data_IF_538504169617
#
_entry.id   IF_538504169617
#
_cell.length_a   1.000
_cell.length_b   1.000
_cell.length_c   1.000
_cell.angle_alpha   90.00
_cell.angle_beta   90.00
_cell.angle_gamma   90.00
#
_symmetry.space_group_name_H-M   'P 1'
#
loop_
_entity.id
_entity.type
_entity.pdbx_description
1 polymer ?
#
# COMPACT_ATOMS: atom_id res chain seq x y z
N UNK A 1 58.33 -0.96 46.03
CA UNK A 1 57.08 -2.28 45.74
C UNK A 1 56.35 -1.75 44.61
N UNK A 2 56.53 -2.36 43.67
CA UNK A 2 55.63 -2.71 42.21
C UNK A 2 54.32 -3.09 42.35
N UNK A 3 53.27 -2.44 42.25
CA UNK A 3 52.12 -2.78 42.48
C UNK A 3 51.60 -3.14 40.98
N UNK A 4 51.40 -4.76 41.04
CA UNK A 4 50.76 -5.46 40.07
C UNK A 4 49.57 -4.70 39.97
N UNK A 5 48.99 -3.75 38.91
CA UNK A 5 47.39 -3.65 38.99
C UNK A 5 47.17 -4.56 37.97
N UNK A 6 45.79 -5.17 38.35
CA UNK A 6 45.14 -6.54 37.69
C UNK A 6 44.32 -5.94 36.25
N UNK A 7 44.28 -6.46 35.47
CA UNK A 7 43.27 -6.26 33.99
C UNK A 7 41.86 -6.67 34.59
N UNK A 8 41.23 -5.69 34.06
CA UNK A 8 39.73 -5.57 34.53
C UNK A 8 39.54 -5.72 32.69
N UNK A 9 38.51 -6.59 32.39
CA UNK A 9 37.98 -7.13 30.55
C UNK A 9 36.60 -6.27 30.82
N UNK A 10 36.50 -5.77 30.08
CA UNK A 10 34.44 -5.11 29.94
C UNK A 10 33.94 -6.14 30.03
N UNK A 11 32.61 -5.20 30.73
CA UNK A 11 31.58 -6.21 31.31
C UNK A 11 30.23 -5.25 30.60
N UNK A 12 29.32 -5.68 29.61
CA UNK A 12 28.18 -4.89 29.36
C UNK A 12 26.85 -5.81 29.80
N UNK A 13 25.73 -4.86 29.76
CA UNK A 13 24.55 -5.49 30.36
C UNK A 13 23.60 -5.79 29.07
N UNK A 14 22.56 -6.35 29.04
CA UNK A 14 21.84 -6.89 27.96
C UNK A 14 21.49 -6.08 27.54
N UNK A 15 20.93 -6.41 25.92
CA UNK A 15 20.28 -5.98 25.23
C UNK A 15 19.32 -4.98 25.28
N UNK A 16 19.03 -3.74 24.72
CA UNK A 16 17.89 -2.91 24.76
C UNK A 16 16.96 -3.21 23.83
N UNK A 17 15.76 -2.76 23.63
CA UNK A 17 14.64 -3.00 22.54
C UNK A 17 15.23 -2.70 21.51
N UNK A 18 14.47 -3.54 20.14
CA UNK A 18 14.72 -3.19 18.90
C UNK A 18 13.98 -1.75 18.88
N UNK A 19 14.28 -0.90 18.16
CA UNK A 19 14.01 0.14 17.57
C UNK A 19 12.79 0.01 16.28
N UNK A 20 11.65 0.69 16.05
CA UNK A 20 10.95 0.55 14.84
C UNK A 20 11.49 0.34 13.61
N UNK A 21 11.16 -0.34 12.92
CA UNK A 21 11.42 -0.39 11.30
C UNK A 21 11.84 0.83 10.80
N UNK A 22 12.83 1.22 10.23
CA UNK A 22 13.09 2.44 9.44
C UNK A 22 12.11 2.23 8.57
N UNK A 23 11.60 1.41 7.41
CA UNK A 23 10.81 1.95 6.73
C UNK A 23 9.75 1.63 7.17
N UNK A 24 8.88 1.89 7.05
CA UNK A 24 6.77 1.83 7.24
C UNK A 24 6.71 0.98 6.07
N UNK A 25 6.79 0.74 5.22
CA UNK A 25 6.28 -0.31 4.27
C UNK A 25 7.50 -1.16 3.97
N UNK A 26 7.52 -2.20 3.41
CA UNK A 26 8.32 -3.26 2.98
C UNK A 26 9.86 -3.38 3.55
N UNK A 27 11.04 -3.83 2.97
CA UNK A 27 11.67 -3.79 3.46
C UNK A 27 12.68 -2.50 4.12
N UNK A 28 13.70 -2.75 5.32
CA UNK A 28 14.34 -1.52 6.47
C UNK A 28 15.13 -2.27 7.51
N UNK A 29 15.35 -1.79 7.97
CA UNK A 29 16.50 -2.03 9.17
C UNK A 29 15.59 -1.48 10.33
N UNK A 30 16.29 -2.66 11.78
CA UNK A 30 15.80 -1.98 13.05
C UNK A 30 17.41 -2.42 13.75
N UNK A 31 17.53 -1.11 15.17
CA UNK A 31 18.65 -1.44 15.48
C UNK A 31 18.54 -1.51 17.12
N UNK A 32 19.16 -1.83 18.21
CA UNK A 32 19.23 -1.95 19.56
C UNK A 32 20.16 -1.79 19.85
N UNK A 33 20.66 -0.81 21.21
CA UNK A 33 22.27 -1.12 21.57
C UNK A 33 21.84 -1.97 22.98
N UNK A 34 23.51 -1.93 23.93
CA UNK A 34 24.06 -2.11 25.27
C UNK A 34 24.60 -1.52 25.86
N UNK A 35 24.47 -1.20 27.05
CA UNK A 35 25.73 -0.33 28.05
C UNK A 35 26.94 -1.02 28.25
N UNK A 36 28.02 -0.42 28.56
CA UNK A 36 28.73 -1.14 28.90
C UNK A 36 28.94 -1.09 30.28
N UNK A 37 29.04 -2.17 31.54
CA UNK A 37 28.48 -2.21 32.84
C UNK A 37 29.80 -1.62 33.71
N UNK A 38 31.01 -2.50 33.27
CA UNK A 38 32.73 -2.07 33.80
C UNK A 38 33.34 -2.01 32.70
N UNK A 39 34.55 -0.86 32.16
CA UNK A 39 34.56 -0.54 31.24
C UNK A 39 36.36 -0.79 31.47
N UNK A 40 36.95 -1.65 30.03
CA UNK A 40 37.79 -2.13 30.22
C UNK A 40 39.22 -1.38 31.05
N UNK A 41 39.93 -1.69 31.76
CA UNK A 41 41.32 -1.26 32.37
C UNK A 41 42.10 -1.85 32.29
N UNK A 42 43.84 -1.69 32.80
CA UNK A 42 45.00 -1.83 32.55
C UNK A 42 45.29 -3.18 31.51
N UNK A 43 44.67 -3.08 30.60
CA UNK A 43 45.27 -4.40 29.34
C UNK A 43 44.00 -5.08 29.23
N UNK A 44 43.45 -5.25 29.94
CA UNK A 44 42.04 -5.96 30.20
C UNK A 44 41.17 -6.20 28.44
N UNK A 45 40.00 -7.07 28.07
CA UNK A 45 39.53 -6.95 27.34
C UNK A 45 38.78 -5.87 26.24
N UNK A 46 39.02 -5.15 25.36
CA UNK A 46 37.97 -4.47 24.70
C UNK A 46 36.50 -4.79 24.96
N UNK A 47 35.68 -3.91 25.05
CA UNK A 47 34.01 -4.19 24.85
C UNK A 47 33.90 -5.15 23.40
N UNK A 48 32.76 -6.15 23.64
CA UNK A 48 31.97 -6.21 22.51
C UNK A 48 31.19 -5.55 21.64
N UNK A 49 30.52 -5.53 20.44
CA UNK A 49 29.45 -4.55 20.00
C UNK A 49 28.89 -4.24 20.94
N UNK A 50 28.48 -2.88 20.89
CA UNK A 50 27.54 -2.20 21.89
C UNK A 50 26.41 -2.03 20.80
N UNK A 51 26.18 -2.03 19.32
CA UNK A 51 24.82 -1.92 18.74
C UNK A 51 24.82 -2.95 18.01
N UNK A 52 23.31 -3.25 17.53
CA UNK A 52 23.28 -4.29 16.63
C UNK A 52 22.19 -3.83 15.80
N UNK A 53 22.35 -4.24 14.36
CA UNK A 53 21.42 -3.54 13.32
C UNK A 53 20.89 -5.14 12.45
N UNK A 54 19.59 -5.25 12.08
CA UNK A 54 19.04 -6.35 11.46
C UNK A 54 18.20 -5.66 10.16
N UNK A 55 17.86 -6.66 9.09
CA UNK A 55 16.48 -6.28 8.29
C UNK A 55 15.07 -6.56 8.82
N UNK A 56 14.21 -5.44 8.63
CA UNK A 56 13.10 -5.74 9.01
C UNK A 56 12.00 -5.32 7.57
N UNK A 57 11.04 -5.92 7.93
CA UNK A 57 9.83 -5.67 7.14
C UNK A 57 8.41 -4.76 7.58
N UNK A 58 9.06 -3.70 7.28
CA UNK A 58 7.26 -2.78 7.58
C UNK A 58 6.17 -3.18 6.89
N UNK A 59 5.33 -3.42 7.80
CA UNK A 59 4.25 -4.11 7.56
C UNK A 59 2.59 -3.08 8.24
N UNK A 60 3.08 -1.49 7.92
CA UNK A 60 1.63 -0.31 7.95
C UNK A 60 0.85 -0.65 7.41
N UNK A 61 -0.80 -0.73 7.77
CA UNK A 61 -1.89 -0.57 7.21
C UNK A 61 -1.75 0.05 6.13
N UNK A 62 -1.33 1.42 5.62
CA UNK A 62 -0.83 2.56 4.90
C UNK A 62 -0.67 1.74 3.45
N UNK A 63 0.18 0.51 3.61
CA UNK A 63 1.36 0.02 2.71
C UNK A 63 0.70 -0.97 2.28
N UNK A 64 -0.35 -1.59 2.88
CA UNK A 64 -1.37 -2.45 2.63
C UNK A 64 -2.44 -1.80 1.12
N UNK A 65 -2.88 -0.82 1.21
CA UNK A 65 -3.91 -0.27 0.57
C UNK A 65 -3.30 0.42 -0.70
N UNK A 66 -1.70 0.74 -0.35
CA UNK A 66 -0.76 1.25 -1.80
C UNK A 66 -0.63 -0.25 -2.44
N UNK A 67 -0.56 -1.18 -2.21
CA UNK A 67 -0.08 -2.79 -2.81
C UNK A 67 -1.53 -3.10 -3.52
N UNK A 68 -2.28 -2.38 -3.11
CA UNK A 68 -3.84 -3.32 -3.83
C UNK A 68 -3.79 -2.82 -5.15
N UNK A 69 -3.73 -3.28 -6.11
CA UNK A 69 -3.83 -3.15 -7.99
C UNK A 69 -5.68 -3.41 -8.33
N UNK A 70 -5.94 -1.99 -8.63
CA UNK A 70 -7.23 -2.40 -8.73
C UNK A 70 -7.93 -2.93 -10.41
N UNK A 71 -8.67 -3.18 -10.15
CA UNK A 71 -9.15 -3.93 -11.20
C UNK A 71 -10.51 -2.95 -12.20
N UNK A 72 -10.16 -2.46 -13.59
CA UNK A 72 -10.99 -1.61 -13.74
C UNK A 72 -11.64 -2.22 -15.18
N UNK A 73 -12.97 -1.82 -15.19
CA UNK A 73 -13.47 -2.02 -16.84
C UNK A 73 -14.19 -0.66 -17.76
N UNK A 74 -14.31 -0.70 -18.76
CA UNK A 74 -15.01 0.88 -19.21
C UNK A 74 -16.53 0.98 -18.58
N UNK A 75 -17.03 1.85 -18.67
CA UNK A 75 -18.78 2.42 -18.41
C UNK A 75 -19.34 1.66 -18.31
N UNK A 76 -19.34 0.59 -20.14
CA UNK A 76 -20.41 0.15 -20.99
C UNK A 76 -20.91 -1.38 -19.85
N UNK A 77 -19.91 -1.47 -18.77
CA UNK A 77 -20.37 -2.73 -17.89
C UNK A 77 -21.19 -2.00 -16.95
N UNK A 78 -21.58 -0.92 -16.69
CA UNK A 78 -22.21 -0.51 -15.49
C UNK A 78 -23.59 -0.92 -15.33
N UNK A 79 -23.55 -2.06 -14.69
CA UNK A 79 -24.92 -2.75 -14.73
C UNK A 79 -25.90 -1.99 -13.93
N UNK A 80 -26.84 -1.22 -14.70
CA UNK A 80 -28.23 -0.70 -14.41
C UNK A 80 -29.14 -2.25 -14.21
N UNK A 81 -28.57 -3.46 -14.39
CA UNK A 81 -29.37 -4.74 -14.05
C UNK A 81 -29.79 -4.84 -12.91
N UNK A 82 -31.36 -4.55 -12.33
CA UNK A 82 -31.80 -4.80 -11.72
C UNK A 82 -32.34 -6.31 -12.01
N UNK A 83 -31.91 -7.38 -12.08
CA UNK A 83 -32.75 -8.40 -12.27
C UNK A 83 -34.02 -8.63 -11.98
N UNK A 84 -34.83 -9.00 -12.94
CA UNK A 84 -36.33 -8.84 -12.76
C UNK A 84 -37.00 -10.35 -11.87
N UNK A 85 -35.80 -11.16 -11.91
CA UNK A 85 -36.06 -12.47 -11.40
C UNK A 85 -35.03 -12.48 -9.88
N UNK A 86 -34.99 -11.19 -9.47
CA UNK A 86 -34.15 -12.03 -8.19
C UNK A 86 -35.54 -12.32 -6.99
N UNK A 87 -35.36 -13.21 -6.64
CA UNK A 87 -36.53 -13.60 -5.30
C UNK A 87 -36.26 -12.88 -4.42
N UNK A 88 -37.29 -12.62 -3.74
CA UNK A 88 -37.48 -11.58 -2.48
C UNK A 88 -37.00 -12.26 -0.76
N UNK A 89 -36.67 -13.28 -0.84
CA UNK A 89 -36.04 -14.15 -0.13
C UNK A 89 -34.21 -14.27 -0.28
N UNK A 90 -33.99 -13.74 -1.05
CA UNK A 90 -32.16 -13.69 -1.31
C UNK A 90 -31.91 -12.23 -0.60
N UNK A 91 -31.20 -12.98 1.02
CA UNK A 91 -30.37 -11.56 1.29
C UNK A 91 -30.11 -10.52 0.71
N UNK A 92 -30.99 -8.93 1.16
CA UNK A 92 -30.65 -8.14 0.47
C UNK A 92 -29.49 -7.49 1.08
N UNK A 93 -28.13 -7.73 0.38
CA UNK A 93 -26.90 -6.82 0.43
C UNK A 93 -27.33 -5.54 0.69
N UNK A 94 -27.29 -4.92 1.74
CA UNK A 94 -27.53 -3.17 1.92
C UNK A 94 -26.92 -2.85 0.72
N UNK A 95 -27.77 -2.12 0.24
CA UNK A 95 -27.35 -1.15 -1.35
C UNK A 95 -26.62 -0.08 -1.15
N UNK A 96 -25.25 -0.19 -0.82
CA UNK A 96 -24.39 1.02 -0.37
C UNK A 96 -24.25 1.78 -1.96
N UNK A 97 -24.37 3.50 -1.07
CA UNK A 97 -24.28 4.08 -2.13
C UNK A 97 -22.69 4.39 -2.76
N UNK A 98 -23.05 4.36 -4.36
CA UNK A 98 -21.58 4.31 -5.00
C UNK A 98 -21.15 6.03 -5.15
N UNK A 99 -19.41 5.90 -5.31
CA UNK A 99 -18.88 7.21 -5.28
C UNK A 99 -17.83 7.34 -6.28
N UNK A 100 -17.27 8.09 -6.88
CA UNK A 100 -16.74 8.80 -7.56
C UNK A 100 -14.87 8.68 -7.53
N UNK A 101 -14.01 8.41 -8.00
CA UNK A 101 -12.59 8.23 -8.19
C UNK A 101 -11.88 8.95 -8.85
N UNK A 102 -11.44 10.08 -8.69
CA UNK A 102 -10.47 11.23 -9.86
C UNK A 102 -9.58 11.02 -9.70
N UNK A 103 -8.72 10.32 -10.62
CA UNK A 103 -7.49 9.38 -10.74
C UNK A 103 -6.53 10.08 -11.98
N UNK A 104 -5.78 10.49 -11.47
CA UNK A 104 -4.39 10.91 -12.49
C UNK A 104 -3.57 9.92 -13.13
N UNK A 105 -3.16 9.35 -14.23
CA UNK A 105 -3.02 8.37 -14.51
C UNK A 105 -1.47 8.88 -14.71
N UNK A 106 -0.61 8.28 -14.23
CA UNK A 106 0.89 8.16 -14.50
C UNK A 106 1.99 7.26 -14.93
N UNK A 107 1.50 5.99 -15.18
CA UNK A 107 1.88 5.12 -16.17
C UNK A 107 0.62 4.57 -16.85
N UNK A 108 1.22 3.94 -18.20
CA UNK A 108 0.26 2.89 -18.93
C UNK A 108 0.99 2.07 -19.71
N UNK A 109 0.51 0.54 -19.46
CA UNK A 109 1.94 0.32 -20.72
C UNK A 109 1.16 0.28 -22.34
N UNK A 110 1.97 -0.40 -22.83
CA UNK A 110 1.56 -0.17 -24.60
C UNK A 110 0.10 -1.07 -24.87
N UNK A 111 0.36 -1.90 -24.16
CA UNK A 111 -1.42 -3.11 -24.25
C UNK A 111 -2.34 -2.28 -24.20
N UNK A 112 -2.28 -0.72 -23.65
CA UNK A 112 -3.61 -0.11 -23.40
C UNK A 112 -4.38 -0.06 -25.01
N UNK A 113 -3.17 0.16 -25.62
CA UNK A 113 -3.60 1.18 -26.96
C UNK A 113 -3.93 -0.22 -28.24
N UNK A 114 -4.40 -1.67 -27.41
CA UNK A 114 -4.81 -2.64 -27.94
C UNK A 114 -6.65 -2.65 -28.39
N UNK A 115 -7.45 -1.82 -27.86
CA UNK A 115 -8.80 -1.64 -27.21
C UNK A 115 -9.20 0.21 -27.18
N UNK A 116 -10.12 0.52 -28.27
CA UNK A 116 -10.62 1.87 -28.16
C UNK A 116 -10.76 2.27 -26.47
N UNK A 117 -11.28 1.84 -25.79
CA UNK A 117 -11.86 2.58 -24.57
C UNK A 117 -10.62 2.44 -23.94
N UNK A 118 -9.24 1.52 -23.83
CA UNK A 118 -8.28 1.56 -22.74
C UNK A 118 -6.83 2.11 -22.93
N UNK A 119 -6.95 2.67 -24.99
CA UNK A 119 -6.03 4.13 -25.60
C UNK A 119 -6.25 5.50 -24.92
N UNK A 120 -7.42 5.78 -23.98
CA UNK A 120 -7.27 7.11 -23.16
C UNK A 120 -6.67 6.93 -22.37
N UNK A 121 -6.17 5.88 -21.64
CA UNK A 121 -5.52 5.92 -20.60
C UNK A 121 -4.20 5.98 -20.53
N UNK A 122 -3.74 7.30 -20.89
CA UNK A 122 -2.39 7.90 -21.03
C UNK A 122 -1.87 8.53 -20.01
N UNK A 123 -0.61 8.91 -20.02
CA UNK A 123 -0.27 9.65 -18.96
C UNK A 123 -0.68 11.07 -18.73
N UNK A 124 -0.70 11.78 -17.09
CA UNK A 124 -1.54 12.51 -16.58
C UNK A 124 -3.02 13.07 -17.22
N UNK A 125 -3.63 11.75 -18.02
CA UNK A 125 -4.85 11.73 -17.91
C UNK A 125 -5.56 12.21 -17.12
N UNK A 126 -6.99 12.82 -16.35
CA UNK A 126 -7.53 12.31 -15.42
C UNK A 126 -8.74 11.57 -15.51
N UNK A 127 -9.04 10.49 -15.21
CA UNK A 127 -9.57 9.06 -14.95
C UNK A 127 -10.64 9.71 -14.12
N UNK A 128 -12.27 9.47 -14.23
CA UNK A 128 -13.22 9.33 -13.44
C UNK A 128 -13.25 7.75 -13.57
N UNK A 129 -13.37 6.99 -12.15
CA UNK A 129 -13.53 5.71 -11.49
C UNK A 129 -14.62 5.50 -10.74
N UNK A 130 -16.04 5.07 -11.12
CA UNK A 130 -16.81 4.70 -10.43
C UNK A 130 -16.95 3.60 -9.27
N UNK A 131 -16.86 3.72 -8.25
CA UNK A 131 -17.28 2.93 -7.16
C UNK A 131 -18.41 1.98 -7.16
N UNK A 132 -19.25 1.03 -7.37
CA UNK A 132 -20.34 0.70 -7.52
C UNK A 132 -20.34 -0.36 -6.23
N UNK A 133 -21.70 -0.20 -5.49
CA UNK A 133 -22.20 -1.50 -4.59
C UNK A 133 -21.52 -2.67 -4.45
N UNK A 134 -21.49 -3.32 -5.47
CA UNK A 134 -20.82 -4.56 -5.90
C UNK A 134 -19.57 -5.06 -5.66
N UNK A 135 -18.93 -3.38 -6.14
CA UNK A 135 -17.62 -4.00 -6.06
C UNK A 135 -17.00 -3.47 -4.97
N UNK A 136 -17.89 -2.83 -3.78
CA UNK A 136 -16.98 -2.33 -2.38
C UNK A 136 -17.06 -3.64 -1.53
N UNK A 137 -16.11 -3.77 -0.30
CA UNK A 137 -15.81 -4.41 0.13
C UNK A 137 -16.64 -3.94 1.55
N UNK A 138 -15.92 -4.15 2.44
CA UNK A 138 -17.38 -4.60 4.11
C UNK A 138 -16.77 -3.20 4.71
N UNK A 139 -15.65 -2.09 3.67
CA UNK A 139 -15.10 -0.98 4.32
C UNK A 139 -15.93 0.57 3.67
N UNK A 140 -16.80 -0.01 2.96
CA UNK A 140 -17.33 0.94 1.72
C UNK A 140 -16.53 1.26 0.97
N UNK A 141 -15.62 0.36 0.64
CA UNK A 141 -14.35 1.12 -0.61
C UNK A 141 -13.86 0.01 -1.43
N UNK A 142 -14.08 0.42 -2.33
CA UNK A 142 -13.18 -0.30 -3.75
C UNK A 142 -12.17 -0.86 -3.64
N UNK A 143 -11.60 -2.09 -3.83
CA UNK A 143 -10.49 -1.72 -3.91
C UNK A 143 -9.11 -1.11 -4.73
N UNK A 144 -8.06 -1.06 -4.41
CA UNK A 144 -7.05 0.10 -4.95
C UNK A 144 -7.96 1.33 -5.15
N UNK A 145 -8.87 1.73 -4.96
CA UNK A 145 -9.03 3.53 -5.66
C UNK A 145 -8.15 4.21 -4.69
N UNK A 146 -7.40 3.64 -4.35
CA UNK A 146 -6.07 5.00 -3.99
C UNK A 146 -6.04 5.23 -2.82
N UNK A 147 -4.64 6.17 -2.38
CA UNK A 147 -4.70 6.89 -1.36
C UNK A 147 -4.26 8.51 -1.83
N UNK A 148 -4.60 9.43 -1.11
CA UNK A 148 -4.34 10.89 -1.61
C UNK A 148 -2.82 10.57 -1.62
N UNK A 149 -2.19 11.59 -2.84
CA UNK A 149 -0.82 11.76 -3.21
C UNK A 149 -0.25 10.29 -3.31
N UNK A 150 -0.74 9.32 -3.13
CA UNK A 150 -0.10 7.91 -3.32
C UNK A 150 0.12 7.42 -4.14
N UNK A 151 1.31 6.74 -5.35
CA UNK A 151 1.04 6.27 -6.44
C UNK A 151 0.18 4.44 -6.56
N UNK A 152 -0.48 4.46 -6.46
CA UNK A 152 -1.31 3.02 -6.86
C UNK A 152 -1.37 2.54 -8.36
N UNK A 153 -1.95 0.63 -8.38
CA UNK A 153 -1.91 0.13 -9.73
C UNK A 153 -3.19 -0.23 -10.09
N UNK A 154 -2.83 -0.31 -11.45
CA UNK A 154 -3.88 -0.79 -11.77
C UNK A 154 -3.96 -1.71 -12.67
N UNK A 155 -4.73 -2.67 -13.55
CA UNK A 155 -5.34 -3.15 -14.36
C UNK A 155 -5.94 -3.22 -15.28
N UNK A 156 -6.47 -2.85 -16.89
CA UNK A 156 -7.29 -3.20 -17.27
C UNK A 156 -8.35 -4.90 -17.06
N UNK A 157 -9.09 -5.05 -16.22
CA UNK A 157 -9.96 -6.98 -16.68
C UNK A 157 -10.12 -7.11 -17.62
N UNK A 158 -10.69 -6.41 -19.20
CA UNK A 158 -10.95 -6.87 -20.11
C UNK A 158 -9.89 -6.63 -21.20
N UNK A 159 -8.54 -6.30 -20.75
CA UNK A 159 -7.78 -6.23 -21.96
C UNK A 159 -6.45 -6.43 -21.53
N UNK A 160 -6.01 -7.72 -21.63
CA UNK A 160 -4.70 -8.78 -20.80
C UNK A 160 -3.45 -7.74 -21.25
N UNK A 161 -3.04 -7.72 -20.32
CA UNK A 161 -1.68 -6.82 -20.35
C UNK A 161 -1.87 -5.37 -20.38
N UNK A 162 -3.08 -4.74 -20.28
CA UNK A 162 -2.97 -2.94 -20.15
C UNK A 162 -3.31 -2.59 -18.97
N UNK A 163 -1.99 -2.31 -17.95
CA UNK A 163 -1.98 -2.20 -16.29
C UNK A 163 -1.21 -0.64 -16.21
N UNK A 164 -0.76 -0.27 -15.46
CA UNK A 164 -0.49 0.86 -15.20
C UNK A 164 -0.54 1.57 -13.76
N UNK A 165 -0.53 2.93 -13.23
CA UNK A 165 -0.12 3.30 -12.18
C UNK A 165 -1.04 4.92 -12.52
N UNK A 166 -1.29 5.22 -11.21
CA UNK A 166 -2.24 6.76 -11.36
C UNK A 166 -1.83 7.16 -9.38
N UNK A 167 -2.59 8.24 -9.28
CA UNK A 167 -2.81 9.13 -8.32
C UNK A 167 -3.72 9.78 -8.04
N UNK A 168 -4.52 9.17 -6.31
CA UNK A 168 -5.96 10.20 -6.69
C UNK A 168 -5.24 11.46 -6.17
N UNK A 169 -6.38 12.00 -6.95
CA UNK A 169 -6.72 13.71 -6.91
C UNK A 169 -7.75 13.71 -5.91
N UNK A 170 -9.19 13.47 -5.92
CA UNK A 170 -10.34 13.54 -5.22
C UNK A 170 -11.26 12.07 -5.22
N UNK A 171 -11.97 12.44 -4.47
CA UNK A 171 -12.94 11.56 -4.24
C UNK A 171 -14.96 12.20 -3.62
N UNK A 172 -15.77 11.87 -4.52
CA UNK A 172 -17.06 12.37 -4.52
C UNK A 172 -17.99 11.37 -3.81
N UNK A 173 -18.33 11.58 -2.74
CA UNK A 173 -19.82 10.19 -2.47
C UNK A 173 -21.38 10.76 -3.91
N UNK A 174 -21.02 11.96 -4.17
CA UNK A 174 -22.27 11.89 -5.49
C UNK A 174 -21.61 11.92 -6.85
N UNK A 175 -21.50 10.33 -6.98
CA UNK A 175 -20.91 10.03 -8.13
C UNK A 175 -21.61 10.58 -9.69
N UNK A 176 -20.80 11.33 -10.22
CA UNK A 176 -21.18 11.75 -11.72
C UNK A 176 -19.77 11.64 -12.63
N UNK A 177 -19.64 10.39 -13.11
CA UNK A 177 -18.19 10.24 -14.03
C UNK A 177 -19.32 11.06 -15.68
N UNK A 178 -17.84 11.28 -16.55
CA UNK A 178 -18.34 11.84 -17.67
C UNK A 178 -18.32 10.53 -18.85
N UNK A 179 -18.86 10.91 -19.72
CA UNK A 179 -18.68 9.34 -20.49
C UNK A 179 -17.24 8.87 -21.03
N UNK A 180 -16.67 7.57 -21.45
CA UNK A 180 -15.50 7.10 -20.95
C UNK A 180 -14.96 7.25 -19.86
N UNK A 181 -15.60 7.26 -18.96
CA UNK A 181 -15.47 6.58 -17.69
C UNK A 181 -15.15 5.45 -17.08
N UNK A 182 -14.52 4.75 -16.27
CA UNK A 182 -14.25 3.78 -15.58
C UNK A 182 -14.94 3.02 -13.82
N UNK A 183 -14.60 1.76 -14.40
CA UNK A 183 -15.40 1.44 -13.35
C UNK A 183 -14.73 0.06 -12.45
N UNK A 184 -14.42 0.40 -11.36
CA UNK A 184 -14.00 -0.75 -10.40
C UNK A 184 -15.03 -2.16 -10.16
N UNK A 185 -13.78 -2.92 -10.35
CA UNK A 185 -14.69 -4.75 -10.02
C UNK A 185 -14.32 -5.54 -8.98
#
# INVERSE_FOLDING_TARGET
>A
LSVCVSAIDCVVGSWGPWSSCTSPCGVGSTERSRQVSVPPRNGGTPCPDLKQRRGCFGNNAICSTAKEVAKILPDSFKRNFKDPWRRPHMLIKEEKASYCVHLRVKQASAACKLKLWSAQLVRERLVCAECQSDAMSKSNRCGGDGLQSTRTFWAAASVPGCHGSWIRESSSERCRCPPHSVLFV
#
